data_IF_176743867019
#
_entry.id   IF_176743867019
#
_cell.length_a   1.000
_cell.length_b   1.000
_cell.length_c   1.000
_cell.angle_alpha   90.00
_cell.angle_beta   90.00
_cell.angle_gamma   90.00
#
_symmetry.space_group_name_H-M   'P 1'
#
loop_
_entity.id
_entity.type
_entity.pdbx_description
1 polymer ?
#
# COMPACT_ATOMS: atom_id res chain seq x y z
N UNK A 1 -41.77 76.28 8.01
CA UNK A 1 -40.71 75.66 8.29
C UNK A 1 -40.56 73.99 7.99
N UNK A 2 -40.73 74.16 6.38
CA UNK A 2 -40.94 72.65 6.12
C UNK A 2 -39.80 71.70 5.52
N UNK A 3 -39.72 70.59 6.87
CA UNK A 3 -38.36 69.99 7.12
C UNK A 3 -38.92 68.77 5.89
N UNK A 4 -37.41 69.43 5.16
CA UNK A 4 -37.50 68.44 3.73
C UNK A 4 -36.92 66.90 4.17
N UNK A 5 -37.56 65.69 4.20
CA UNK A 5 -37.16 64.46 4.12
C UNK A 5 -36.60 64.17 3.00
N UNK A 6 -34.68 64.09 3.23
CA UNK A 6 -34.14 63.41 2.45
C UNK A 6 -34.62 61.69 2.33
N UNK A 7 -34.94 61.59 1.07
CA UNK A 7 -35.04 59.94 1.04
C UNK A 7 -33.82 59.37 0.96
N UNK A 8 -33.49 58.44 1.58
CA UNK A 8 -32.11 57.82 1.57
C UNK A 8 -32.69 56.68 0.68
N UNK A 9 -31.99 56.55 -0.81
CA UNK A 9 -31.67 55.40 -1.75
C UNK A 9 -31.47 54.38 -0.81
N UNK A 10 -32.39 52.84 -1.29
CA UNK A 10 -31.46 51.74 -1.23
C UNK A 10 -30.37 51.70 -2.15
N UNK A 11 -28.83 51.28 -1.17
CA UNK A 11 -27.72 51.18 -1.00
C UNK A 11 -27.94 49.61 -1.75
N UNK A 12 -28.05 49.80 -3.00
CA UNK A 12 -28.08 48.10 -3.80
C UNK A 12 -26.66 47.36 -2.59
N UNK A 13 -26.96 46.39 -2.56
CA UNK A 13 -26.17 45.36 -1.66
C UNK A 13 -24.96 44.99 -2.94
N UNK A 14 -23.63 45.57 -3.18
CA UNK A 14 -22.64 45.14 -3.80
C UNK A 14 -22.61 43.74 -3.76
N UNK A 15 -23.05 42.59 -3.95
CA UNK A 15 -22.31 41.37 -4.61
C UNK A 15 -21.55 41.04 -5.31
N UNK A 16 -20.75 42.06 -5.96
CA UNK A 16 -19.84 41.34 -7.12
C UNK A 16 -18.48 41.27 -5.95
N UNK A 17 -17.96 42.09 -5.33
CA UNK A 17 -16.94 41.79 -4.27
C UNK A 17 -16.93 40.58 -3.46
N UNK A 18 -18.15 39.94 -3.29
CA UNK A 18 -18.99 38.71 -2.33
C UNK A 18 -18.44 37.83 -3.60
N UNK A 19 -18.99 37.59 -4.73
CA UNK A 19 -18.46 37.09 -5.64
C UNK A 19 -16.74 36.61 -5.86
N UNK A 20 -16.33 37.67 -6.40
CA UNK A 20 -14.68 37.49 -6.23
C UNK A 20 -13.96 37.30 -5.30
N UNK A 21 -14.63 37.50 -4.01
CA UNK A 21 -13.88 36.60 -3.02
C UNK A 21 -14.14 35.41 -2.92
N UNK A 22 -15.74 34.32 -3.28
CA UNK A 22 -15.67 33.15 -3.43
C UNK A 22 -14.56 32.57 -4.52
N UNK A 23 -14.88 32.86 -5.91
CA UNK A 23 -14.12 32.39 -6.93
C UNK A 23 -12.69 32.61 -6.24
N UNK A 24 -12.32 33.17 -5.59
CA UNK A 24 -10.51 33.08 -5.40
C UNK A 24 -10.86 31.89 -4.02
N UNK A 25 -11.32 31.78 -3.03
CA UNK A 25 -11.68 31.13 -1.90
C UNK A 25 -11.65 29.67 -2.25
N UNK A 26 -12.77 29.27 -3.39
CA UNK A 26 -13.11 27.65 -3.08
C UNK A 26 -12.05 26.84 -3.81
N UNK A 27 -11.19 27.46 -4.88
CA UNK A 27 -10.30 27.14 -5.43
C UNK A 27 -9.08 26.86 -4.62
N UNK A 28 -8.84 27.72 -3.87
CA UNK A 28 -7.56 27.81 -2.98
C UNK A 28 -7.89 26.85 -1.75
N UNK A 29 -9.05 26.79 -1.03
CA UNK A 29 -9.69 25.30 -0.41
C UNK A 29 -9.73 24.03 -0.73
N UNK A 30 -9.95 24.13 -2.04
CA UNK A 30 -9.86 23.01 -3.17
C UNK A 30 -8.62 22.18 -3.37
N UNK A 31 -7.73 23.25 -3.39
CA UNK A 31 -6.13 23.02 -3.45
C UNK A 31 -5.66 22.66 -2.40
N UNK A 32 -5.65 23.45 -1.09
CA UNK A 32 -5.30 22.87 0.56
C UNK A 32 -6.03 21.40 0.55
N UNK A 33 -7.58 21.33 0.54
CA UNK A 33 -8.34 20.03 0.95
C UNK A 33 -7.15 18.60 -0.06
N UNK A 34 -6.78 18.51 -1.45
CA UNK A 34 -5.80 17.69 -1.93
C UNK A 34 -4.68 17.70 -1.81
N UNK A 35 -3.84 18.07 -0.85
CA UNK A 35 -2.95 18.39 0.13
C UNK A 35 -2.74 17.76 0.76
N UNK A 36 -3.90 17.66 1.81
CA UNK A 36 -4.08 17.09 3.36
C UNK A 36 -4.07 15.36 3.39
N UNK A 37 -4.44 14.85 2.27
CA UNK A 37 -3.78 13.53 1.26
C UNK A 37 -2.41 12.69 1.67
N UNK A 38 -1.94 13.63 2.54
CA UNK A 38 -0.32 13.34 3.56
C UNK A 38 -0.25 11.87 3.95
N UNK A 39 -0.62 10.80 3.38
CA UNK A 39 0.09 9.77 3.52
C UNK A 39 1.04 9.79 4.89
N UNK A 40 -0.09 9.13 5.89
CA UNK A 40 1.14 9.41 7.47
C UNK A 40 1.94 7.75 7.08
N UNK A 41 3.06 8.15 6.66
CA UNK A 41 3.68 7.11 6.88
C UNK A 41 3.78 6.83 8.04
N UNK A 42 3.41 5.77 8.69
CA UNK A 42 3.69 5.44 10.44
C UNK A 42 5.05 4.25 9.78
N UNK A 43 6.16 4.75 10.02
CA UNK A 43 7.30 4.34 10.47
C UNK A 43 7.22 3.17 11.46
N UNK A 44 7.01 2.44 11.29
CA UNK A 44 6.82 0.94 12.38
C UNK A 44 8.31 0.39 11.77
N UNK A 45 9.07 0.78 13.11
CA UNK A 45 10.90 0.05 12.63
C UNK A 45 10.57 -1.37 12.92
N UNK A 46 11.02 -1.75 12.09
CA UNK A 46 10.82 -3.80 12.20
C UNK A 46 11.65 -4.06 13.75
N UNK A 47 11.02 -4.50 14.39
CA UNK A 47 11.07 -5.60 15.85
C UNK A 47 11.41 -6.73 14.77
N UNK A 48 12.77 -7.31 14.90
CA UNK A 48 12.97 -8.32 14.54
C UNK A 48 11.94 -9.31 15.33
N UNK A 49 10.89 -9.67 15.18
CA UNK A 49 9.77 -10.90 16.38
C UNK A 49 9.28 -12.12 15.04
N UNK A 50 10.13 -12.67 15.56
CA UNK A 50 9.22 -14.43 14.98
C UNK A 50 7.64 -14.34 15.72
N UNK A 51 7.28 -13.13 16.46
CA UNK A 51 5.81 -13.68 16.55
C UNK A 51 5.20 -12.29 15.81
N UNK A 52 4.81 -11.48 14.42
CA UNK A 52 4.65 -10.94 13.94
C UNK A 52 3.51 -11.27 12.99
N UNK A 53 3.29 -12.99 13.00
CA UNK A 53 1.91 -13.40 12.54
C UNK A 53 0.67 -13.66 13.43
N UNK A 54 1.21 -13.34 14.84
CA UNK A 54 -0.11 -13.52 15.94
C UNK A 54 -0.24 -12.30 15.97
N UNK A 55 0.38 -10.88 15.56
CA UNK A 55 -0.39 -9.99 15.98
C UNK A 55 -1.36 -9.11 14.47
N UNK A 56 -1.64 -9.93 13.79
CA UNK A 56 -1.91 -9.56 12.17
C UNK A 56 -3.49 -9.66 12.97
N UNK A 57 -4.11 -8.58 13.06
CA UNK A 57 -6.13 -8.80 12.90
C UNK A 57 -6.67 -9.51 11.33
N UNK A 58 -7.21 -10.67 11.74
CA UNK A 58 -7.65 -11.31 10.35
C UNK A 58 -8.31 -10.67 9.20
N UNK A 59 -9.01 -9.78 9.80
CA UNK A 59 -9.97 -8.56 8.75
C UNK A 59 -9.04 -7.55 8.04
N UNK A 60 -7.49 -7.38 8.42
CA UNK A 60 -6.98 -5.88 8.08
C UNK A 60 -5.60 -6.59 7.00
N UNK A 61 -4.89 -7.49 7.16
CA UNK A 61 -4.20 -8.41 6.31
C UNK A 61 -3.98 -7.46 4.53
N UNK A 62 -3.12 -6.31 4.79
CA UNK A 62 -2.24 -6.06 3.45
C UNK A 62 -1.42 -6.73 3.29
N UNK A 63 -1.11 -7.55 2.38
CA UNK A 63 0.14 -8.46 2.22
C UNK A 63 0.65 -8.29 1.06
N UNK A 64 1.97 -7.77 1.34
CA UNK A 64 3.02 -6.88 0.62
C UNK A 64 4.35 -7.76 0.48
N UNK A 65 4.99 -7.73 -0.33
CA UNK A 65 6.16 -8.68 -1.39
C UNK A 65 6.96 -7.49 -2.08
N UNK A 66 8.12 -7.20 -1.14
CA UNK A 66 8.61 -6.37 -1.35
C UNK A 66 9.88 -7.08 -2.45
N UNK A 67 10.66 -6.85 -3.21
CA UNK A 67 11.57 -7.64 -3.80
C UNK A 67 12.70 -6.69 -4.36
N UNK A 68 13.96 -6.89 -3.36
CA UNK A 68 15.05 -6.15 -3.47
C UNK A 68 16.09 -6.85 -4.06
N UNK A 69 17.32 -6.13 -4.48
CA UNK A 69 18.26 -6.79 -5.29
C UNK A 69 18.96 -8.04 -4.18
N UNK A 70 18.45 -8.33 -3.06
CA UNK A 70 19.34 -9.38 -2.19
C UNK A 70 18.12 -10.38 -1.50
N UNK A 71 16.91 -9.56 -1.36
CA UNK A 71 16.23 -10.26 -0.62
C UNK A 71 14.61 -9.90 -0.93
N UNK A 72 13.54 -10.97 -0.73
CA UNK A 72 12.23 -11.22 -0.99
C UNK A 72 11.53 -10.85 0.77
N UNK A 73 11.46 -9.31 0.95
CA UNK A 73 10.73 -8.96 2.07
C UNK A 73 8.86 -8.92 1.85
N UNK A 74 9.04 -10.49 2.76
CA UNK A 74 7.31 -10.58 2.81
C UNK A 74 6.57 -9.85 4.13
N UNK A 75 5.89 -8.94 3.94
CA UNK A 75 5.66 -8.12 5.17
C UNK A 75 3.82 -7.75 5.26
N UNK A 76 3.13 -7.24 6.22
CA UNK A 76 1.98 -6.72 6.24
C UNK A 76 1.83 -5.23 5.86
N UNK A 77 1.11 -4.09 5.23
CA UNK A 77 1.58 -2.77 5.36
C UNK A 77 1.34 -2.26 6.28
N UNK A 78 0.30 -2.88 7.70
CA UNK A 78 0.31 -2.12 8.56
C UNK A 78 0.92 -2.89 9.86
N UNK A 79 1.02 -4.11 9.43
CA UNK A 79 1.71 -5.05 10.75
C UNK A 79 3.44 -5.39 10.61
N UNK A 80 3.88 -4.25 9.42
CA UNK A 80 5.13 -4.68 9.21
C UNK A 80 5.99 -6.11 8.77
N UNK A 81 6.97 -5.91 8.51
CA UNK A 81 7.84 -7.31 8.12
C UNK A 81 7.51 -8.61 9.03
N UNK A 82 7.11 -9.59 7.95
CA UNK A 82 6.41 -10.70 8.65
C UNK A 82 7.91 -11.68 8.34
N UNK A 83 8.23 -12.01 7.62
CA UNK A 83 9.51 -12.82 6.34
C UNK A 83 10.43 -12.05 5.84
N UNK A 84 11.66 -12.03 6.25
CA UNK A 84 12.92 -11.70 4.70
C UNK A 84 13.20 -12.98 4.39
N UNK A 85 13.66 -12.90 3.12
CA UNK A 85 13.80 -14.20 2.59
C UNK A 85 15.05 -14.12 1.33
N UNK A 86 16.29 -14.46 1.91
CA UNK A 86 17.65 -14.20 1.32
C UNK A 86 17.29 -14.62 0.13
N UNK A 87 18.79 -14.23 -0.65
CA UNK A 87 19.06 -15.38 -1.37
C UNK A 87 19.65 -16.57 -1.79
N UNK A 88 19.15 -17.95 -2.59
CA UNK A 88 20.16 -18.81 -2.59
C UNK A 88 21.10 -19.03 -2.22
N UNK A 89 22.25 -19.85 -2.06
CA UNK A 89 23.53 -19.91 -2.07
C UNK A 89 24.16 -19.76 -3.55
N UNK A 90 23.14 -20.08 -4.57
CA UNK A 90 23.35 -19.89 -5.99
C UNK A 90 23.36 -18.53 -6.45
N UNK A 91 23.03 -17.09 -5.33
CA UNK A 91 22.50 -15.90 -5.78
C UNK A 91 21.52 -15.69 -6.70
N UNK A 92 20.13 -16.46 -6.50
CA UNK A 92 18.96 -16.46 -6.51
C UNK A 92 18.25 -16.01 -6.10
N UNK A 93 16.97 -15.31 -6.07
CA UNK A 93 15.97 -15.76 -5.46
C UNK A 93 15.03 -16.54 -4.97
N UNK A 94 14.70 -17.53 -3.86
CA UNK A 94 14.56 -18.27 -3.57
C UNK A 94 12.79 -18.60 -3.33
N UNK A 95 12.10 -18.55 -4.65
CA UNK A 95 11.00 -18.78 -5.23
C UNK A 95 9.89 -19.47 -4.12
N UNK A 96 11.04 -21.08 -3.95
CA UNK A 96 10.23 -22.23 -3.15
C UNK A 96 9.80 -21.55 -1.99
N UNK A 97 10.75 -21.07 -1.28
CA UNK A 97 10.70 -20.34 -0.21
C UNK A 97 9.24 -19.44 0.14
N UNK A 98 9.50 -18.59 -0.50
CA UNK A 98 8.01 -17.94 -0.74
C UNK A 98 6.92 -18.07 -1.63
N UNK A 99 6.67 -19.52 -1.83
CA UNK A 99 6.07 -20.18 -1.77
C UNK A 99 4.95 -21.08 -0.77
N UNK A 100 6.04 -21.07 0.39
CA UNK A 100 6.05 -22.19 1.39
C UNK A 100 4.91 -20.88 2.36
N UNK A 101 5.83 -19.77 2.69
CA UNK A 101 5.60 -18.51 3.10
C UNK A 101 4.14 -18.11 2.77
N UNK A 102 3.78 -17.99 1.25
CA UNK A 102 2.62 -17.21 0.51
C UNK A 102 1.41 -18.47 1.15
N UNK A 103 1.79 -19.76 1.56
CA UNK A 103 0.24 -21.22 1.99
C UNK A 103 0.39 -21.28 3.01
N UNK A 104 1.43 -20.93 4.38
CA UNK A 104 1.37 -20.36 6.01
C UNK A 104 0.53 -19.30 6.02
N UNK A 105 0.66 -18.15 5.06
CA UNK A 105 -0.41 -16.86 5.10
C UNK A 105 -1.83 -17.56 4.80
N UNK A 106 -1.87 -18.07 3.57
CA UNK A 106 -2.99 -18.51 2.91
C UNK A 106 -4.14 -19.57 3.91
N UNK A 107 -3.33 -20.25 4.56
CA UNK A 107 -3.99 -21.41 5.55
C UNK A 107 -4.38 -20.53 6.74
N UNK A 108 -3.85 -19.19 7.47
CA UNK A 108 -4.19 -18.58 8.42
C UNK A 108 -5.26 -17.58 8.22
N UNK A 109 -5.48 -17.19 7.11
CA UNK A 109 -6.31 -15.83 6.01
C UNK A 109 -7.10 -16.21 4.64
N UNK A 110 -7.74 -17.05 5.09
CA UNK A 110 -7.93 -18.46 3.70
C UNK A 110 -9.14 -17.05 2.79
N UNK A 111 -9.74 -16.39 3.55
CA UNK A 111 -10.82 -15.56 2.34
C UNK A 111 -9.66 -14.28 1.95
N UNK A 112 -8.12 -14.62 2.12
CA UNK A 112 -7.50 -13.40 1.53
C UNK A 112 -7.25 -13.47 0.01
N UNK A 113 -7.43 -12.86 -0.83
CA UNK A 113 -7.34 -13.10 -2.33
C UNK A 113 -6.54 -11.95 -3.23
N UNK A 114 -6.29 -10.89 -2.51
CA UNK A 114 -5.14 -9.84 -2.62
C UNK A 114 -3.90 -9.90 -2.30
N UNK A 115 -2.55 -9.51 -2.71
CA UNK A 115 -1.36 -9.12 -3.10
C UNK A 115 -0.95 -7.66 -3.85
N UNK A 116 -0.19 -6.97 -2.65
CA UNK A 116 0.48 -6.32 -3.54
C UNK A 116 2.47 -6.64 -3.93
N UNK A 117 2.74 -6.82 -5.10
CA UNK A 117 4.29 -7.09 -5.01
C UNK A 117 4.73 -5.85 -5.26
N UNK A 118 6.09 -5.32 -4.85
CA UNK A 118 6.68 -4.20 -5.02
C UNK A 118 8.11 -4.21 -5.01
N UNK A 119 8.66 -4.70 -6.61
CA UNK A 119 9.67 -4.71 -7.04
C UNK A 119 10.98 -3.42 -6.78
N UNK A 120 12.01 -3.51 -6.64
CA UNK A 120 12.79 -2.32 -6.79
C UNK A 120 13.14 -2.64 -8.40
N UNK A 121 13.66 -1.01 -9.05
CA UNK A 121 14.10 -0.59 -9.81
C UNK A 121 14.81 -1.43 -10.93
N UNK A 122 16.26 -2.00 -9.99
CA UNK A 122 16.84 -3.04 -10.67
C UNK A 122 16.32 -4.42 -10.87
N UNK A 123 15.24 -4.94 -10.53
CA UNK A 123 14.74 -6.11 -10.54
C UNK A 123 14.43 -6.41 -11.72
N UNK A 124 15.26 -7.75 -12.38
CA UNK A 124 14.64 -8.35 -13.70
C UNK A 124 13.53 -8.51 -13.53
N UNK A 125 12.96 -8.28 -14.95
CA UNK A 125 11.35 -8.60 -15.41
C UNK A 125 10.90 -10.26 -14.78
N UNK A 126 12.12 -11.23 -15.14
CA UNK A 126 11.91 -12.36 -15.25
C UNK A 126 11.60 -13.05 -13.50
N UNK A 127 12.00 -12.47 -13.01
CA UNK A 127 12.04 -12.33 -11.16
C UNK A 127 10.63 -11.95 -10.70
N UNK A 128 10.33 -11.05 -11.16
CA UNK A 128 9.16 -10.44 -10.92
C UNK A 128 7.66 -11.85 -11.52
N UNK A 129 7.79 -11.97 -12.14
CA UNK A 129 6.92 -13.10 -12.85
C UNK A 129 6.87 -14.15 -12.24
N UNK A 130 8.08 -14.65 -11.76
CA UNK A 130 8.18 -15.77 -11.10
C UNK A 130 8.06 -15.49 -9.48
N UNK A 131 7.87 -14.41 -8.87
CA UNK A 131 7.06 -14.25 -7.78
C UNK A 131 5.88 -14.04 -7.86
N UNK A 132 4.87 -13.43 -8.95
CA UNK A 132 3.51 -13.24 -8.94
C UNK A 132 3.26 -14.82 -9.18
N UNK A 133 3.95 -15.87 -10.10
CA UNK A 133 3.14 -17.42 -10.38
C UNK A 133 3.31 -17.74 -8.87
N UNK A 134 4.59 -17.56 -8.06
CA UNK A 134 4.29 -18.25 -6.26
C UNK A 134 3.84 -17.75 -5.46
N UNK A 135 2.90 -16.66 -6.12
CA UNK A 135 2.14 -16.14 -5.37
C UNK A 135 0.52 -15.94 -5.68
N UNK A 136 0.39 -16.54 -7.08
CA UNK A 136 -0.93 -16.55 -7.55
C UNK A 136 -1.58 -17.95 -7.40
N UNK A 137 -0.58 -19.27 -7.43
CA UNK A 137 -0.82 -20.87 -7.44
C UNK A 137 0.21 -21.36 -6.55
N UNK A 138 -0.35 -22.06 -5.22
CA UNK A 138 0.16 -22.84 -5.10
C UNK A 138 -0.38 -24.27 -5.22
N UNK A 139 1.18 -25.70 -5.30
CA UNK A 139 1.12 -26.79 -5.26
C UNK A 139 0.82 -27.28 -4.17
N UNK A 140 -0.08 -28.27 -3.99
CA UNK A 140 -0.91 -29.18 -2.56
C UNK A 140 -0.76 -30.49 -2.80
N UNK A 141 -0.21 -31.42 -1.93
CA UNK A 141 0.04 -32.77 -2.34
C UNK A 141 -1.43 -33.08 -1.69
N UNK A 142 -2.39 -33.51 -2.37
CA UNK A 142 -3.85 -33.80 -1.83
C UNK A 142 -3.89 -35.59 -2.17
N UNK A 143 -3.26 -36.73 -1.01
CA UNK A 143 -3.09 -37.79 -1.20
C UNK A 143 -2.36 -37.89 -2.30
N UNK A 144 -2.05 -39.15 -3.35
CA UNK A 144 -1.69 -39.16 -4.38
C UNK A 144 -1.19 -38.19 -6.36
N UNK A 145 -2.42 -37.30 -5.49
CA UNK A 145 -2.08 -36.43 -6.67
C UNK A 145 -1.41 -34.38 -6.30
N UNK A 146 -1.36 -34.20 -6.62
CA UNK A 146 -0.83 -32.73 -6.64
C UNK A 146 -1.66 -31.98 -7.61
N UNK A 147 -2.45 -31.20 -6.57
CA UNK A 147 -3.43 -30.21 -6.92
C UNK A 147 -2.79 -28.68 -6.80
N UNK A 148 -3.29 -27.67 -7.94
CA UNK A 148 -2.79 -26.13 -7.78
C UNK A 148 -4.02 -25.56 -7.14
N UNK A 149 -3.68 -24.99 -5.99
CA UNK A 149 -4.93 -24.18 -5.56
C UNK A 149 -4.70 -22.68 -5.86
N UNK A 150 -5.22 -21.56 -5.78
CA UNK A 150 -5.07 -20.38 -5.89
C UNK A 150 -4.90 -20.01 -4.35
N UNK A 151 -3.96 -18.90 -4.01
CA UNK A 151 -3.63 -17.71 -3.05
C UNK A 151 -3.88 -16.88 -3.03
N UNK A 152 -3.09 -15.95 -3.89
CA UNK A 152 -3.49 -14.26 -4.18
C UNK A 152 -3.50 -14.43 -5.53
N UNK A 153 -4.97 -14.87 -6.21
CA UNK A 153 -4.64 -14.40 -7.56
C UNK A 153 -4.96 -12.84 -7.94
N UNK A 154 -5.34 -11.99 -7.00
CA UNK A 154 -5.71 -10.60 -6.89
C UNK A 154 -4.42 -10.16 -6.44
N UNK A 155 -3.37 -9.74 -7.88
CA UNK A 155 -1.60 -9.07 -7.71
C UNK A 155 -1.95 -7.92 -8.04
N UNK A 156 -1.53 -6.84 -7.23
CA UNK A 156 -1.44 -5.40 -7.67
C UNK A 156 0.08 -5.25 -7.84
N UNK A 157 0.63 -4.30 -8.49
CA UNK A 157 2.08 -4.19 -8.25
C UNK A 157 2.00 -2.48 -8.34
N UNK A 158 2.85 -2.44 -7.60
CA UNK A 158 3.77 -1.09 -7.58
C UNK A 158 5.42 -0.74 -7.44
N UNK A 159 5.80 0.60 -7.05
CA UNK A 159 6.82 0.47 -7.07
C UNK A 159 7.56 0.08 -4.87
N UNK A 160 8.90 -0.17 -4.57
CA UNK A 160 9.72 -0.08 -3.80
C UNK A 160 9.76 0.88 -2.97
N UNK A 161 9.48 1.17 -1.62
CA UNK A 161 9.91 1.98 -0.83
C UNK A 161 11.06 1.93 -1.28
N UNK A 162 11.71 3.42 -0.97
CA UNK A 162 13.44 3.77 -0.82
C UNK A 162 13.51 2.93 0.11
N UNK A 163 14.73 2.31 0.19
CA UNK A 163 15.94 1.67 1.56
C UNK A 163 16.32 2.99 1.90
N UNK A 164 16.00 3.48 3.55
CA UNK A 164 17.18 4.58 3.58
C UNK A 164 18.24 4.30 4.78
N UNK A 165 19.08 4.25 3.66
CA UNK A 165 20.21 3.50 4.18
C UNK A 165 20.48 3.96 5.50
N UNK A 166 20.83 3.17 6.27
CA UNK A 166 20.74 3.24 7.76
C UNK A 166 22.44 4.16 7.78
N UNK A 167 22.62 5.22 8.28
CA UNK A 167 23.82 6.13 8.39
C UNK A 167 24.10 5.60 9.67
N UNK A 168 25.50 5.02 8.93
CA UNK A 168 26.80 4.78 9.66
C UNK A 168 26.94 5.41 10.78
#
# INVERSE_FOLDING_TARGET
MRVRRLRREPTGLDVTAFINLIVVLVPFLLSTAVFTHLSVLDLSLPAQSTGALEKLSADKLNLEIVIRADTIEVGDRIGGLIQSIPKTSAGQHDIAMLGTVARTIKERFPDKTDATVLPEPNVPYDVLVQVMDALRAGRQVQGAKVVEVALFPDISIGDAPIRQAAAR
#
